data_IF_006763486613
#
_entry.id   IF_006763486613
#
_cell.length_a   1.000
_cell.length_b   1.000
_cell.length_c   1.000
_cell.angle_alpha   90.00
_cell.angle_beta   90.00
_cell.angle_gamma   90.00
#
_symmetry.space_group_name_H-M   'P 1'
#
loop_
_entity.id
_entity.type
_entity.pdbx_description
1 polymer ?
#
# COMPACT_ATOMS: atom_id res chain seq x y z
N UNK A 1 -23.22 -4.56 -5.92
CA UNK A 1 -22.24 -4.07 -7.23
C UNK A 1 -20.56 -3.92 -6.12
N UNK A 2 -20.39 -3.26 -5.69
CA UNK A 2 -18.74 -2.83 -5.09
C UNK A 2 -17.83 -3.70 -4.70
N UNK A 3 -18.14 -5.00 -4.21
CA UNK A 3 -17.69 -6.25 -4.44
C UNK A 3 -16.96 -6.84 -5.14
N UNK A 4 -17.40 -6.52 -6.20
CA UNK A 4 -17.14 -7.32 -7.47
C UNK A 4 -16.11 -6.28 -7.75
N UNK A 5 -16.33 -4.96 -8.32
CA UNK A 5 -15.49 -3.73 -8.35
C UNK A 5 -14.02 -3.95 -7.49
N UNK A 6 -14.22 -4.60 -6.47
CA UNK A 6 -13.57 -4.45 -5.55
C UNK A 6 -11.96 -5.56 -6.00
N UNK A 7 -12.73 -6.44 -6.51
CA UNK A 7 -12.57 -7.57 -6.21
C UNK A 7 -11.38 -7.70 -8.17
N UNK A 8 -12.10 -6.73 -8.79
CA UNK A 8 -11.42 -6.50 -10.13
C UNK A 8 -10.32 -5.91 -10.28
N UNK A 9 -10.64 -4.89 -9.18
CA UNK A 9 -9.30 -4.10 -8.81
C UNK A 9 -7.97 -4.23 -8.20
N UNK A 10 -8.28 -5.60 -6.96
CA UNK A 10 -7.51 -6.29 -6.32
C UNK A 10 -6.49 -7.45 -7.23
N UNK A 11 -7.10 -7.81 -8.27
CA UNK A 11 -6.74 -8.56 -9.39
C UNK A 11 -5.55 -7.79 -10.22
N UNK A 12 -6.31 -6.47 -10.51
CA UNK A 12 -5.09 -5.73 -10.77
C UNK A 12 -4.16 -5.11 -10.91
N UNK A 13 -4.05 -4.52 -9.41
CA UNK A 13 -3.02 -4.37 -8.71
C UNK A 13 -2.04 -5.70 -8.17
N UNK A 14 -2.66 -6.81 -8.32
CA UNK A 14 -1.57 -7.76 -8.02
C UNK A 14 -0.94 -8.57 -9.35
N UNK A 15 -1.53 -7.73 -10.83
CA UNK A 15 -1.05 -8.48 -11.43
C UNK A 15 0.58 -8.08 -12.01
N UNK A 16 1.59 -8.41 -12.59
CA UNK A 16 2.54 -7.92 -12.97
C UNK A 16 2.94 -7.64 -14.04
N UNK A 17 2.38 -6.38 -14.47
CA UNK A 17 1.92 -5.72 -15.36
C UNK A 17 2.78 -4.46 -16.25
N UNK A 18 3.86 -4.56 -17.25
CA UNK A 18 4.90 -3.18 -17.08
C UNK A 18 3.94 -1.96 -17.55
N UNK A 19 2.77 -1.77 -17.74
CA UNK A 19 1.89 -1.08 -18.38
C UNK A 19 1.01 -0.04 -17.45
N UNK A 20 0.76 -0.98 -16.10
CA UNK A 20 -0.21 -0.42 -15.08
C UNK A 20 0.46 0.70 -14.59
N UNK A 21 -0.90 2.14 -14.53
CA UNK A 21 -0.70 3.17 -13.98
C UNK A 21 -1.53 3.23 -12.37
N UNK A 22 -0.03 4.12 -11.62
CA UNK A 22 -0.29 3.99 -10.03
C UNK A 22 -2.41 4.57 -9.92
N UNK A 23 -2.76 5.02 -10.41
CA UNK A 23 -4.32 5.29 -10.69
C UNK A 23 -5.39 3.87 -10.40
N UNK A 24 -4.81 2.95 -10.54
CA UNK A 24 -5.49 1.49 -10.70
C UNK A 24 -5.78 1.38 -8.73
N UNK A 25 -4.20 1.80 -8.29
CA UNK A 25 -4.25 1.44 -6.89
C UNK A 25 -5.06 2.97 -6.11
N UNK A 26 -5.23 3.97 -6.66
CA UNK A 26 -6.02 5.23 -6.14
C UNK A 26 -7.31 4.71 -6.41
N UNK A 27 -7.89 4.22 -8.07
CA UNK A 27 -9.21 3.55 -7.93
C UNK A 27 -9.62 2.48 -6.75
N UNK A 28 -8.84 1.56 -6.73
CA UNK A 28 -8.84 0.81 -5.52
C UNK A 28 -9.25 1.47 -3.92
N UNK A 29 -8.31 2.14 -3.78
CA UNK A 29 -8.72 2.73 -2.52
C UNK A 29 -9.76 3.57 -2.67
N UNK A 30 -10.19 4.22 -3.54
CA UNK A 30 -11.09 5.15 -3.81
C UNK A 30 -12.73 4.45 -4.01
N UNK A 31 -12.46 3.04 -4.34
CA UNK A 31 -14.14 2.75 -4.77
C UNK A 31 -13.52 1.54 -3.36
N UNK A 32 -13.17 1.54 -2.41
CA UNK A 32 -12.89 1.02 -1.02
C UNK A 32 -13.46 1.57 -0.16
N UNK A 33 -13.06 3.11 -0.43
CA UNK A 33 -13.83 4.04 0.98
C UNK A 33 -14.78 4.19 0.30
N UNK A 34 -15.28 4.41 -0.82
CA UNK A 34 -17.18 4.41 -1.03
C UNK A 34 -18.00 3.29 -0.60
N UNK A 35 -16.81 1.90 -0.95
CA UNK A 35 -17.64 0.68 -0.37
C UNK A 35 -18.02 0.53 1.22
N UNK A 36 -16.62 1.29 1.92
CA UNK A 36 -17.19 1.22 3.46
C UNK A 36 -18.05 2.31 3.64
N UNK A 37 -18.11 3.43 3.29
CA UNK A 37 -19.58 3.99 3.27
C UNK A 37 -20.53 3.44 3.21
N UNK A 38 -20.87 2.95 2.37
CA UNK A 38 -22.20 1.97 2.04
C UNK A 38 -22.89 0.83 2.99
N UNK A 39 -21.76 0.60 3.53
CA UNK A 39 -21.65 -0.48 4.84
C UNK A 39 -22.81 -0.09 6.00
N UNK A 40 -24.14 -0.81 5.93
CA UNK A 40 -24.96 -0.40 7.33
C UNK A 40 -24.25 -0.52 8.59
N UNK A 41 -23.31 -1.57 8.85
CA UNK A 41 -22.69 -1.70 9.89
C UNK A 41 -21.57 -1.59 9.90
N UNK A 42 -20.71 -0.95 11.51
CA UNK A 42 -19.89 -1.29 11.74
C UNK A 42 -18.85 -2.13 11.57
N UNK A 43 -19.13 -3.58 11.36
CA UNK A 43 -18.12 -4.34 11.47
C UNK A 43 -18.43 -4.65 10.14
N UNK A 44 -18.95 -4.75 9.17
CA UNK A 44 -18.72 -4.74 7.37
C UNK A 44 -17.78 -3.53 7.19
N UNK A 45 -18.04 -2.23 7.25
CA UNK A 45 -17.17 -1.27 7.46
C UNK A 45 -15.78 -1.60 7.59
N UNK A 46 -15.68 -2.01 8.68
CA UNK A 46 -14.30 -2.49 9.04
C UNK A 46 -13.36 -3.64 8.03
N UNK A 47 -13.98 -4.69 7.93
CA UNK A 47 -14.22 -5.83 7.24
C UNK A 47 -13.24 -4.96 5.58
N UNK A 48 -13.83 -4.40 5.14
CA UNK A 48 -13.54 -3.21 4.04
C UNK A 48 -12.26 -2.61 4.03
N UNK A 49 -12.34 -1.99 4.65
CA UNK A 49 -11.02 -1.18 5.31
C UNK A 49 -9.72 -2.69 5.45
N UNK A 50 -9.79 -3.45 6.13
CA UNK A 50 -8.77 -4.52 6.52
C UNK A 50 -8.27 -5.10 5.17
N UNK A 51 -9.90 -5.03 4.26
CA UNK A 51 -9.35 -6.17 3.05
C UNK A 51 -8.60 -4.62 1.89
N UNK A 52 -8.76 -3.60 2.04
CA UNK A 52 -8.05 -2.53 1.31
C UNK A 52 -6.70 -2.38 2.00
N UNK A 53 -6.63 -2.38 3.43
CA UNK A 53 -4.87 -2.70 3.96
C UNK A 53 -4.35 -4.02 3.42
N UNK A 54 -4.83 -5.49 3.24
CA UNK A 54 -4.45 -6.45 2.89
C UNK A 54 -3.76 -6.57 1.62
N UNK A 55 -4.96 -6.39 0.63
CA UNK A 55 -4.10 -5.92 -0.34
C UNK A 55 -3.36 -5.18 -0.52
N UNK A 56 -3.09 -4.24 -0.39
CA UNK A 56 -2.09 -2.68 -0.06
C UNK A 56 -0.52 -3.31 0.35
N UNK A 57 -0.96 -4.02 1.52
CA UNK A 57 0.06 -4.76 2.38
C UNK A 57 1.21 -5.73 1.55
N UNK A 58 0.05 -6.91 1.15
CA UNK A 58 0.40 -7.97 0.20
C UNK A 58 1.53 -7.40 -1.36
N UNK A 59 1.11 -6.62 -1.99
CA UNK A 59 1.71 -5.81 -2.84
C UNK A 59 2.52 -5.16 -2.50
N UNK A 60 2.98 -4.34 -1.31
CA UNK A 60 3.93 -3.49 -1.51
C UNK A 60 5.07 -4.70 -0.92
N UNK A 61 4.75 -5.81 -0.14
CA UNK A 61 5.66 -6.60 -0.19
C UNK A 61 6.04 -7.65 -1.00
N UNK A 62 5.62 -7.07 -2.19
CA UNK A 62 5.95 -8.77 -3.84
C UNK A 62 7.14 -7.98 -4.40
N UNK A 63 7.58 -8.84 -4.40
CA UNK A 63 9.23 -8.04 -4.78
C UNK A 63 9.15 -8.45 -6.61
N UNK A 64 8.16 -9.20 -6.95
CA UNK A 64 8.05 -8.63 -8.17
C UNK A 64 7.07 -7.52 -8.67
N UNK A 65 6.39 -7.31 -7.89
CA UNK A 65 6.18 -5.73 -8.17
C UNK A 65 7.23 -4.56 -8.31
N UNK A 66 7.40 -3.51 -9.16
CA UNK A 66 8.01 -2.30 -9.23
C UNK A 66 8.04 -1.69 -8.20
N UNK A 67 9.40 -1.19 -7.21
CA UNK A 67 9.38 -0.35 -6.62
C UNK A 67 8.63 0.79 -6.33
N UNK A 68 8.09 1.40 -7.55
CA UNK A 68 7.51 2.77 -7.72
C UNK A 68 5.90 2.33 -7.56
N UNK A 69 5.24 0.95 -7.41
CA UNK A 69 4.19 0.40 -6.89
C UNK A 69 4.30 0.18 -5.48
N UNK A 70 5.66 -0.41 -5.12
CA UNK A 70 5.26 -0.88 -3.41
C UNK A 70 5.10 0.37 -2.93
N UNK A 71 6.35 1.43 -3.48
CA UNK A 71 6.31 2.95 -2.36
C UNK A 71 4.62 2.97 -2.86
N UNK A 72 3.93 3.07 -3.97
CA UNK A 72 2.76 3.43 -3.84
C UNK A 72 1.81 3.23 -2.76
N UNK A 73 1.86 1.96 -3.00
CA UNK A 73 0.96 0.97 -2.04
C UNK A 73 1.35 1.59 -0.32
N UNK A 74 2.31 1.76 -0.26
CA UNK A 74 2.62 2.02 1.13
C UNK A 74 2.06 3.60 1.88
N UNK A 75 2.35 4.61 0.38
CA UNK A 75 1.75 5.85 0.69
C UNK A 75 -0.02 5.42 1.11
N UNK A 76 -0.38 5.19 0.33
CA UNK A 76 -1.87 4.86 0.52
C UNK A 76 -2.21 4.08 1.78
N UNK A 77 -1.40 3.22 1.96
CA UNK A 77 -1.75 2.79 3.76
C UNK A 77 -1.06 3.63 4.42
N UNK A 78 0.02 4.64 4.43
CA UNK A 78 -0.43 5.40 5.14
C UNK A 78 -1.67 6.78 5.50
N UNK A 79 -2.29 6.77 4.35
CA UNK A 79 -3.44 7.48 4.77
C UNK A 79 -4.72 6.89 5.13
N UNK A 80 -4.84 5.53 4.93
CA UNK A 80 -5.48 4.55 5.62
C UNK A 80 -5.11 4.51 7.32
N UNK A 81 -3.71 5.22 7.83
CA UNK A 81 -3.44 4.87 9.00
C UNK A 81 -4.60 5.43 10.06
N UNK A 82 -4.82 6.94 9.92
CA UNK A 82 -6.23 7.27 10.56
C UNK A 82 -6.99 6.85 10.59
N UNK A 83 -7.88 6.39 9.81
CA UNK A 83 -8.71 5.23 9.73
C UNK A 83 -8.92 4.14 10.65
N UNK A 84 -7.97 3.50 10.33
CA UNK A 84 -7.38 2.35 11.28
C UNK A 84 -7.90 2.39 12.82
N UNK A 85 -6.96 3.58 13.22
CA UNK A 85 -7.18 4.11 14.64
C UNK A 85 -8.24 4.28 15.06
N UNK A 86 -9.22 5.05 14.60
CA UNK A 86 -10.67 4.84 14.45
C UNK A 86 -11.42 3.32 15.11
N UNK A 87 -10.72 2.62 14.08
CA UNK A 87 -11.69 0.96 14.10
C UNK A 87 -11.32 0.34 14.89
N UNK A 88 -9.78 -0.39 15.38
CA UNK A 88 -9.58 -0.76 16.64
C UNK A 88 -8.59 -0.15 17.88
N UNK A 89 -8.66 -1.21 19.12
CA UNK A 89 -8.32 -0.82 20.19
C UNK A 89 -6.34 0.06 20.00
N UNK A 90 -6.01 0.81 20.63
CA UNK A 90 -4.83 1.01 20.75
C UNK A 90 -3.49 -0.21 20.72
N UNK A 91 -3.36 -0.79 21.20
CA UNK A 91 -3.12 -2.13 21.04
C UNK A 91 -2.90 -2.56 19.93
N UNK A 92 -4.07 -2.91 19.17
CA UNK A 92 -3.80 -3.61 18.08
C UNK A 92 -3.55 -2.44 17.02
N UNK A 93 -3.70 -1.14 16.72
CA UNK A 93 -3.33 -0.39 16.00
C UNK A 93 -1.64 0.02 16.21
N UNK A 94 -0.89 -0.20 17.52
CA UNK A 94 0.41 -0.33 17.45
C UNK A 94 0.59 -1.23 16.58
N UNK A 95 0.15 -2.79 17.21
CA UNK A 95 0.92 -3.63 16.63
C UNK A 95 0.58 -3.74 15.12
N UNK A 96 -0.31 -3.06 13.99
CA UNK A 96 -0.59 -3.35 12.89
C UNK A 96 0.53 -2.35 12.34
N UNK A 97 0.55 -1.17 13.19
CA UNK A 97 1.46 -0.24 12.88
C UNK A 97 3.01 -0.68 13.08
N UNK A 98 3.50 -1.14 13.75
CA UNK A 98 4.67 -1.89 14.10
C UNK A 98 4.80 -2.66 13.00
N UNK A 99 3.98 -3.82 12.37
CA UNK A 99 4.12 -4.60 11.65
C UNK A 99 4.46 -3.77 10.00
N UNK A 100 3.40 -2.83 9.65
CA UNK A 100 3.85 -2.73 8.34
C UNK A 100 4.64 -1.68 8.53
N UNK A 101 5.41 -0.47 9.45
CA UNK A 101 6.66 0.00 9.04
C UNK A 101 7.97 -0.83 8.77
N UNK A 102 8.13 -2.30 9.89
CA UNK A 102 9.14 -3.35 9.60
C UNK A 102 8.64 -3.81 8.45
N UNK A 103 7.78 -4.32 7.74
CA UNK A 103 7.82 -4.76 6.46
C UNK A 103 8.42 -3.74 5.40
N UNK A 104 8.07 -2.57 5.70
CA UNK A 104 7.89 -0.94 4.47
C UNK A 104 9.67 -1.08 4.95
N UNK A 105 10.38 -1.08 5.78
CA UNK A 105 11.81 -1.05 5.86
C UNK A 105 12.52 -2.34 5.35
N UNK A 106 11.33 -3.74 4.93
CA UNK A 106 12.53 -4.73 4.78
C UNK A 106 12.20 -4.45 3.19
N UNK A 107 11.00 -4.17 2.70
CA UNK A 107 10.63 -4.31 1.18
C UNK A 107 10.67 -2.99 0.57
N UNK A 108 10.90 -1.92 0.54
CA UNK A 108 10.95 -0.53 0.56
C UNK A 108 12.56 -0.22 0.22
N UNK A 109 12.89 0.30 -0.83
CA UNK A 109 14.15 0.84 -0.54
C UNK A 109 14.72 2.13 0.68
N UNK A 110 15.68 1.94 1.69
CA UNK A 110 15.46 2.95 2.00
C UNK A 110 16.27 4.42 1.28
N UNK A 111 16.22 5.68 1.22
CA UNK A 111 16.95 6.74 0.46
C UNK A 111 17.60 6.86 0.72
N UNK A 112 18.73 5.69 1.28
CA UNK A 112 20.26 5.72 1.49
C UNK A 112 21.10 5.02 0.03
N UNK A 113 20.55 4.57 -0.51
CA UNK A 113 21.15 3.90 -1.85
C UNK A 113 21.26 4.71 -2.96
N UNK A 114 20.38 5.93 -2.86
CA UNK A 114 20.71 7.06 -4.43
C UNK A 114 21.80 7.88 -4.40
N UNK A 115 22.76 7.97 -2.64
CA UNK A 115 23.49 8.68 -2.40
C UNK A 115 24.86 8.08 -3.17
N UNK A 116 25.16 6.83 -2.89
CA UNK A 116 25.69 6.02 -2.89
C UNK A 116 26.64 6.01 -4.37
N UNK A 117 25.69 5.89 -5.65
CA UNK A 117 25.72 5.67 -7.08
C UNK A 117 26.17 7.45 -7.68
N UNK A 118 25.67 8.50 -7.26
CA UNK A 118 26.15 9.82 -7.39
C UNK A 118 27.44 9.90 -7.08
N UNK A 119 28.74 9.55 -5.76
CA UNK A 119 28.95 9.71 -5.67
C UNK A 119 30.83 9.03 -6.57
N UNK A 120 30.16 7.75 -7.42
CA UNK A 120 31.64 7.27 -8.19
C UNK A 120 32.05 7.69 -9.65
N UNK A 121 30.92 9.04 -9.65
CA UNK A 121 31.39 9.27 -11.22
C UNK A 121 32.23 10.73 -11.54
N UNK A 122 33.26 10.92 -10.28
CA UNK A 122 33.86 12.10 -10.17
C UNK A 122 35.17 11.91 -9.53
N UNK A 123 36.15 10.45 -10.74
CA UNK A 123 37.48 10.64 -10.80
C UNK A 123 37.68 9.58 -12.18
N UNK A 124 38.06 10.31 -13.42
CA UNK A 124 38.86 10.24 -14.54
C UNK A 124 40.19 11.48 -14.03
N UNK A 125 40.90 11.36 -13.80
CA UNK A 125 41.75 12.52 -14.46
C UNK A 125 42.76 12.50 -15.62
N UNK A 126 43.17 12.87 -16.31
CA UNK A 126 43.86 13.48 -18.37
C UNK A 126 44.64 14.57 -17.62
#
# INVERSE_FOLDING_TARGET
MYLYQLACYERAIRAQNHHQTLDIINCYFNSGLQAAQQCQTPAAREKVYFRLLRTLEETMCDLLMSEHWRIHCFRVIKILTPIIFELVDTKQYEAIMAKLNALATYFLPTQQFQAATSAASTKTPR
#
